data_IF_631748594933
#
_entry.id   IF_631748594933
#
_cell.length_a   1.000
_cell.length_b   1.000
_cell.length_c   1.000
_cell.angle_alpha   90.00
_cell.angle_beta   90.00
_cell.angle_gamma   90.00
#
_symmetry.space_group_name_H-M   'P 1'
#
loop_
_entity.id
_entity.type
_entity.pdbx_description
1 polymer ?
#
# COMPACT_ATOMS: atom_id res chain seq x y z
N UNK A 1 2.56 0.90 17.54
CA UNK A 1 1.47 1.25 15.72
C UNK A 1 1.77 -0.10 15.09
N UNK A 2 0.42 -0.84 14.81
CA UNK A 2 0.70 -1.54 13.47
C UNK A 2 0.70 -0.98 12.23
N UNK A 3 1.91 -0.91 11.95
CA UNK A 3 1.86 -0.54 10.49
C UNK A 3 1.46 -1.30 9.01
N UNK A 4 0.27 -1.15 9.91
CA UNK A 4 -1.03 -2.40 9.09
C UNK A 4 -2.02 -1.67 7.97
N UNK A 5 -0.77 -0.40 7.00
CA UNK A 5 -1.22 -0.23 5.89
C UNK A 5 -2.35 -1.42 5.38
N UNK A 6 -3.81 -1.27 5.39
CA UNK A 6 -4.50 -2.14 4.12
C UNK A 6 -4.65 -1.97 2.93
N UNK A 7 -4.49 -2.56 2.17
CA UNK A 7 -4.85 -1.78 0.59
C UNK A 7 -6.29 -1.94 0.14
N UNK A 8 -7.11 -1.25 -0.09
CA UNK A 8 -8.63 -1.71 -0.37
C UNK A 8 -8.49 -2.42 -1.82
N UNK A 9 -8.00 -1.77 -2.60
CA UNK A 9 -7.81 -2.21 -4.21
C UNK A 9 -6.61 -2.37 -4.29
N UNK A 10 -5.96 -3.85 -5.47
CA UNK A 10 -5.36 -3.91 -6.16
C UNK A 10 -4.88 -2.70 -6.79
N UNK A 11 -3.35 -2.83 -6.76
CA UNK A 11 -2.86 -1.15 -7.95
C UNK A 11 -2.56 -1.71 -8.87
N UNK A 12 -2.97 -3.03 -9.39
CA UNK A 12 -2.95 -3.75 -10.49
C UNK A 12 -4.20 -3.66 -11.35
N UNK A 13 -5.13 -4.23 -10.87
CA UNK A 13 -6.50 -4.66 -11.48
C UNK A 13 -7.46 -4.09 -10.88
N UNK A 14 -7.67 -2.99 -9.63
CA UNK A 14 -8.25 -2.81 -8.96
C UNK A 14 -9.55 -3.32 -8.46
N UNK A 15 -9.29 -5.15 -8.20
CA UNK A 15 -9.53 -5.61 -7.47
C UNK A 15 -9.62 -5.84 -5.71
N UNK A 16 -10.24 -6.38 -5.35
CA UNK A 16 -10.87 -6.01 -3.79
C UNK A 16 -10.19 -7.41 -2.94
N UNK A 17 -9.79 -8.27 -3.84
CA UNK A 17 -9.75 -9.91 -3.53
C UNK A 17 -8.19 -10.16 -2.91
N UNK A 18 -7.80 -9.04 -1.75
CA UNK A 18 -6.83 -9.03 -1.37
C UNK A 18 -5.74 -9.59 -0.36
N UNK A 19 -4.77 -10.80 0.16
CA UNK A 19 -4.69 -11.20 1.63
C UNK A 19 -3.12 -10.92 1.97
N UNK A 20 -2.98 -10.70 3.12
CA UNK A 20 -1.80 -10.56 3.71
C UNK A 20 -0.91 -11.89 3.43
N UNK A 21 0.90 -11.24 3.24
CA UNK A 21 1.46 -12.48 3.14
C UNK A 21 2.19 -12.07 4.31
N UNK A 22 3.35 -13.37 4.41
CA UNK A 22 4.67 -13.24 5.07
C UNK A 22 5.94 -12.53 4.87
N UNK A 23 6.24 -11.65 5.68
CA UNK A 23 6.80 -10.32 5.43
C UNK A 23 6.43 -8.87 5.75
N UNK A 24 7.02 -7.75 5.68
CA UNK A 24 6.69 -6.61 6.66
C UNK A 24 5.79 -5.72 5.31
N UNK A 25 4.82 -5.61 5.22
CA UNK A 25 3.70 -5.31 4.49
C UNK A 25 3.57 -5.99 3.23
N UNK A 26 3.37 -6.86 3.08
CA UNK A 26 3.61 -7.81 1.99
C UNK A 26 2.10 -8.22 1.71
N UNK A 27 1.57 -8.28 0.32
CA UNK A 27 0.30 -8.56 0.07
C UNK A 27 0.44 -9.25 -1.59
N UNK A 28 -0.68 -10.48 -1.62
CA UNK A 28 -0.95 -10.95 -2.81
C UNK A 28 -2.58 -10.37 -3.08
N UNK A 29 -2.48 -10.17 -4.81
CA UNK A 29 -4.07 -10.37 -5.41
C UNK A 29 -4.15 -11.83 -5.80
N UNK A 30 -5.42 -12.38 -5.37
CA UNK A 30 -5.93 -13.78 -5.70
C UNK A 30 -6.73 -13.72 -7.27
N UNK A 31 -6.97 -12.21 -7.63
CA UNK A 31 -7.95 -12.11 -9.01
C UNK A 31 -7.13 -11.99 -9.90
N UNK A 32 -5.77 -11.61 -9.86
CA UNK A 32 -4.53 -11.21 -10.92
C UNK A 32 -3.47 -11.95 -10.50
N UNK A 33 -3.01 -12.76 -9.32
CA UNK A 33 -2.04 -13.21 -8.65
C UNK A 33 -0.87 -12.83 -8.99
N UNK A 34 -0.86 -11.40 -8.71
CA UNK A 34 0.61 -10.53 -8.49
C UNK A 34 0.53 -10.28 -6.74
N UNK A 35 1.91 -10.32 -6.04
CA UNK A 35 2.23 -9.95 -5.24
C UNK A 35 2.75 -8.70 -5.09
N UNK A 36 2.71 -7.91 -3.29
CA UNK A 36 3.29 -6.63 -3.84
C UNK A 36 3.54 -6.31 -2.34
N UNK A 37 4.53 -5.16 -1.89
CA UNK A 37 4.62 -4.58 -0.80
C UNK A 37 3.66 -3.33 -0.53
N UNK A 38 3.46 -3.14 0.60
CA UNK A 38 2.62 -1.11 0.98
C UNK A 38 4.16 -0.99 2.09
N UNK A 39 4.50 0.38 1.92
CA UNK A 39 5.16 0.89 2.81
C UNK A 39 5.03 2.47 3.23
N UNK A 40 5.12 2.75 4.60
CA UNK A 40 4.76 3.94 4.71
C UNK A 40 6.70 4.07 4.51
N UNK A 41 6.59 5.77 3.36
CA UNK A 41 7.82 6.35 3.49
C UNK A 41 8.10 7.35 3.70
N UNK A 42 6.89 8.24 4.56
CA UNK A 42 7.27 9.51 5.30
C UNK A 42 5.29 10.05 4.75
N UNK A 43 5.58 11.31 5.48
CA UNK A 43 4.78 13.07 5.11
C UNK A 43 5.57 13.70 4.02
N UNK A 44 4.96 13.83 2.75
CA UNK A 44 5.55 15.01 1.89
C UNK A 44 5.26 16.08 2.21
N UNK A 45 6.09 17.00 1.58
CA UNK A 45 5.72 18.83 1.89
C UNK A 45 4.45 19.04 1.39
N UNK A 46 3.47 19.71 1.85
CA UNK A 46 2.27 20.25 1.09
C UNK A 46 3.25 21.36 -0.11
N UNK A 47 3.15 21.06 -1.33
CA UNK A 47 3.55 21.73 -2.38
C UNK A 47 3.69 23.61 -2.81
N UNK A 48 2.38 24.05 -1.58
CA UNK A 48 1.60 25.61 -1.36
C UNK A 48 2.35 25.86 0.09
N UNK A 49 3.20 25.39 0.85
CA UNK A 49 3.57 25.69 2.04
C UNK A 49 4.07 27.05 1.97
N UNK A 50 4.21 27.81 3.37
CA UNK A 50 5.06 28.64 3.82
C UNK A 50 6.21 28.24 4.22
N UNK A 51 6.74 27.88 2.84
CA UNK A 51 8.74 28.26 2.96
C UNK A 51 8.94 29.05 1.92
N UNK A 52 8.86 30.32 1.81
CA UNK A 52 9.28 31.53 1.50
C UNK A 52 10.06 32.32 3.25
#
# INVERSE_FOLDING_TARGET
>A
MSERAQPFHCPYCGDENLFPREGSGAWECRSCLRSFTVQMTGMIPHPGGPTA
#
